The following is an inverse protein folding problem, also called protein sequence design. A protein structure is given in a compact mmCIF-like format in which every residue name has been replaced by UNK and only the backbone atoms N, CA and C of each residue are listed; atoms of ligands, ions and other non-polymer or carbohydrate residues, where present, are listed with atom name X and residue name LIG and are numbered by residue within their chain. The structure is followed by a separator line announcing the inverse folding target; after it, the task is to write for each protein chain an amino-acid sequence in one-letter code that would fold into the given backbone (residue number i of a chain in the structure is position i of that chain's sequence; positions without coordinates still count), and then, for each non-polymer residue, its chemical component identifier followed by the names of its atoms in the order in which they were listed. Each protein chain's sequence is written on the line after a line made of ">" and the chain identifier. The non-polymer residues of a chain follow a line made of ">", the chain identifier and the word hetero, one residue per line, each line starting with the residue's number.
data_IF_759889611516
#
_entry.id   IF_759889611516
#
_cell.length_a   1.000
_cell.length_b   1.000
_cell.length_c   1.000
_cell.angle_alpha   90.00
_cell.angle_beta   90.00
_cell.angle_gamma   90.00
#
_symmetry.space_group_name_H-M   'P 1'
#
loop_
_entity.id
_entity.type
_entity.pdbx_description
1 polymer ?
#
# COMPACT_ATOMS: atom_id res chain seq x y z
N UNK A 1 28.23 13.84 16.58
CA UNK A 1 28.26 12.75 15.79
C UNK A 1 27.29 12.76 14.86
N UNK A 2 27.80 13.10 13.27
CA UNK A 2 26.49 13.67 12.70
C UNK A 2 25.52 12.62 12.40
N UNK A 3 24.57 13.16 12.43
CA UNK A 3 22.64 12.81 12.05
C UNK A 3 22.88 12.51 10.67
N UNK A 4 23.57 11.85 9.87
CA UNK A 4 23.09 10.87 8.49
C UNK A 4 21.70 10.12 8.78
N UNK A 5 20.73 11.31 8.15
CA UNK A 5 19.25 10.55 7.55
C UNK A 5 19.43 9.42 7.28
N UNK A 6 19.01 8.40 7.77
CA UNK A 6 18.59 7.12 7.28
C UNK A 6 17.91 7.38 6.11
N UNK A 7 18.23 7.68 4.93
CA UNK A 7 17.08 7.55 3.69
C UNK A 7 16.96 6.28 3.59
N UNK A 8 15.36 5.41 3.65
CA UNK A 8 15.65 4.10 3.24
C UNK A 8 16.19 3.57 2.16
N UNK A 9 17.20 2.83 2.03
CA UNK A 9 18.30 2.38 1.23
C UNK A 9 18.08 1.56 0.21
N UNK A 10 17.51 1.69 -0.86
CA UNK A 10 17.25 1.31 -1.80
C UNK A 10 17.82 -0.30 -2.13
N UNK A 11 19.35 -0.22 -2.03
CA UNK A 11 20.32 -1.35 -1.45
C UNK A 11 19.78 -2.02 -1.09
N UNK A 12 18.94 -1.80 0.27
CA UNK A 12 18.54 -2.68 0.83
C UNK A 12 18.29 -3.90 0.52
N UNK A 13 16.76 -3.22 -0.11
CA UNK A 13 15.75 -3.98 -1.18
C UNK A 13 16.07 -5.15 -2.15
N UNK A 14 17.19 -4.21 -2.92
CA UNK A 14 17.76 -5.05 -3.90
C UNK A 14 18.63 -6.38 -3.13
N UNK A 15 19.16 -6.13 -2.01
CA UNK A 15 19.95 -7.16 -1.45
C UNK A 15 18.98 -8.26 -0.87
N UNK A 16 17.77 -7.86 -0.12
CA UNK A 16 16.89 -8.59 0.06
C UNK A 16 16.28 -9.75 -1.06
N UNK A 17 16.06 -8.97 -1.99
CA UNK A 17 15.22 -9.71 -3.81
C UNK A 17 16.32 -10.54 -3.88
N UNK A 18 17.74 -9.81 -4.07
CA UNK A 18 18.87 -11.01 -4.64
C UNK A 18 18.56 -12.22 -3.29
N UNK A 19 18.94 -12.23 -2.09
CA UNK A 19 19.01 -13.09 -1.51
C UNK A 19 17.79 -14.25 -1.67
N UNK A 20 16.35 -13.59 -1.70
CA UNK A 20 15.22 -14.34 -2.20
C UNK A 20 15.48 -14.53 -3.72
N UNK A 21 16.02 -14.52 -4.49
CA UNK A 21 16.22 -15.10 -6.08
C UNK A 21 16.98 -15.94 -5.75
N UNK A 22 17.93 -16.15 -5.28
CA UNK A 22 19.21 -17.02 -4.81
C UNK A 22 18.25 -18.81 -4.68
N UNK A 23 17.67 -18.02 -3.88
CA UNK A 23 16.98 -19.76 -3.20
C UNK A 23 15.86 -20.12 -3.85
N UNK A 24 15.28 -18.99 -4.51
CA UNK A 24 13.61 -19.13 -4.39
C UNK A 24 13.37 -19.06 -5.85
N UNK A 25 13.70 -18.90 -6.79
CA UNK A 25 13.79 -18.21 -8.48
C UNK A 25 12.79 -18.66 -8.94
N UNK A 26 12.51 -19.89 -9.01
CA UNK A 26 11.47 -20.50 -9.73
C UNK A 26 10.00 -20.18 -9.02
N UNK A 27 9.54 -20.17 -7.53
CA UNK A 27 8.71 -20.09 -7.33
C UNK A 27 8.56 -18.46 -7.17
N UNK A 28 9.38 -17.69 -6.71
CA UNK A 28 9.38 -16.24 -7.41
C UNK A 28 8.65 -15.96 -8.93
N UNK A 29 9.03 -16.44 -9.54
CA UNK A 29 8.74 -16.71 -11.16
C UNK A 29 7.24 -17.00 -11.15
N UNK A 30 7.07 -18.30 -10.93
CA UNK A 30 5.68 -18.49 -10.57
C UNK A 30 4.58 -17.79 -10.22
N UNK A 31 5.38 -17.01 -8.95
CA UNK A 31 4.42 -16.20 -8.17
C UNK A 31 4.04 -14.75 -9.34
N UNK A 32 4.62 -14.29 -9.48
CA UNK A 32 5.06 -13.02 -10.75
C UNK A 32 3.71 -13.41 -11.53
N UNK A 33 3.77 -14.77 -12.23
CA UNK A 33 2.91 -14.91 -13.24
C UNK A 33 1.98 -14.99 -12.59
N UNK A 34 1.41 -15.98 -11.91
CA UNK A 34 -0.13 -15.85 -10.60
C UNK A 34 -0.63 -14.25 -10.64
N UNK A 35 0.33 -13.58 -10.03
CA UNK A 35 0.06 -11.98 -9.52
C UNK A 35 -0.56 -11.63 -11.43
N UNK A 36 0.62 -11.72 -12.04
CA UNK A 36 -0.24 -11.11 -13.57
C UNK A 36 -1.81 -11.65 -13.97
N UNK A 37 -1.68 -13.02 -13.85
CA UNK A 37 -3.10 -13.86 -14.04
C UNK A 37 -3.93 -13.27 -13.56
N UNK A 38 -3.79 -12.71 -12.47
CA UNK A 38 -5.08 -12.52 -11.49
C UNK A 38 -5.40 -11.05 -11.62
N UNK A 39 -4.39 -9.76 -11.85
CA UNK A 39 -4.60 -8.93 -12.28
C UNK A 39 -4.99 -8.46 -13.82
N UNK A 40 -4.82 -9.71 -14.79
CA UNK A 40 -5.13 -9.47 -16.18
C UNK A 40 -6.58 -10.07 -15.81
N UNK A 41 -7.19 -11.06 -15.06
CA UNK A 41 -8.49 -10.97 -14.69
C UNK A 41 -9.29 -10.03 -14.54
N UNK A 42 -8.69 -9.30 -13.47
CA UNK A 42 -9.65 -8.12 -12.68
C UNK A 42 -9.92 -7.12 -13.78
N UNK A 43 -8.81 -6.83 -14.69
CA UNK A 43 -8.60 -6.01 -15.37
C UNK A 43 -9.91 -5.86 -17.00
N UNK A 44 -9.37 -7.85 -17.05
CA UNK A 44 -10.89 -7.92 -18.17
C UNK A 44 -12.13 -7.86 -17.66
N UNK A 45 -12.38 -8.51 -16.33
CA UNK A 45 -13.68 -8.55 -15.56
C UNK A 45 -14.59 -7.17 -15.91
N UNK A 46 -13.51 -6.21 -15.20
CA UNK A 46 -13.85 -4.76 -15.60
C UNK A 46 -14.55 -4.27 -16.79
N UNK A 47 -13.74 -4.78 -17.66
CA UNK A 47 -13.67 -4.05 -19.09
C UNK A 47 -14.74 -4.93 -20.16
N UNK A 48 -15.18 -6.29 -19.37
CA UNK A 48 -16.65 -6.80 -19.49
C UNK A 48 -18.09 -6.56 -19.96
N UNK A 49 -17.74 -5.53 -18.64
CA UNK A 49 -19.11 -4.80 -18.44
C UNK A 49 -19.41 -4.37 -19.95
N UNK A 50 -18.49 -3.88 -21.02
CA UNK A 50 -19.13 -2.86 -22.07
C UNK A 50 -19.68 -4.21 -23.39
N UNK A 51 -18.80 -5.30 -23.06
CA UNK A 51 -19.47 -6.51 -23.77
C UNK A 51 -20.68 -6.99 -23.34
N UNK A 52 -20.93 -7.01 -21.93
CA UNK A 52 -22.47 -7.43 -21.10
C UNK A 52 -23.38 -6.09 -21.87
N UNK A 53 -23.14 -4.98 -21.63
CA UNK A 53 -24.09 -4.38 -22.05
C UNK A 53 -24.31 -3.85 -23.67
N UNK A 54 -23.68 -3.68 -24.32
CA UNK A 54 -23.14 -3.68 -25.64
C UNK A 54 -24.03 -4.80 -26.62
N UNK A 55 -23.83 -5.65 -26.62
CA UNK A 55 -23.64 -7.06 -26.76
C UNK A 55 -24.63 -7.78 -26.31
N UNK A 56 -25.35 -7.83 -25.28
CA UNK A 56 -26.44 -8.50 -24.68
C UNK A 56 -27.38 -7.68 -24.14
N UNK A 57 -27.61 -6.73 -23.18
CA UNK A 57 -28.52 -5.97 -22.79
C UNK A 57 -29.17 -5.02 -23.64
N UNK A 58 -28.50 -4.03 -24.26
CA UNK A 58 -28.91 -3.22 -25.30
C UNK A 58 -29.78 -3.91 -26.32
N UNK A 59 -29.30 -4.88 -27.07
CA UNK A 59 -30.23 -5.52 -28.36
C UNK A 59 -31.57 -5.98 -27.64
N UNK A 60 -31.39 -7.32 -26.08
CA UNK A 60 -32.38 -7.37 -25.98
C UNK A 60 -33.67 -7.06 -25.28
N UNK A 61 -33.17 -5.37 -24.87
CA UNK A 61 -33.90 -4.18 -25.12
C UNK A 61 -34.31 -3.72 -26.11
N UNK A 62 -33.91 -3.72 -27.29
CA UNK A 62 -34.35 -3.02 -28.76
C UNK A 62 -35.17 -4.37 -29.08
N UNK A 63 -34.79 -5.69 -29.21
CA UNK A 63 -35.80 -6.36 -30.00
C UNK A 63 -37.19 -7.08 -29.17
N UNK A 64 -37.12 -7.08 -27.83
CA UNK A 64 -38.18 -7.47 -26.62
C UNK A 64 -37.28 -8.93 -26.08
N UNK A 65 -36.22 -9.11 -27.03
CA UNK A 65 -36.30 -10.96 -26.70
C UNK A 65 -36.29 -11.35 -25.12
N UNK A 66 -36.88 -12.21 -25.40
CA UNK A 66 -36.50 -12.88 -23.68
C UNK A 66 -35.94 -13.96 -23.53
N UNK A 67 -34.77 -14.15 -24.67
CA UNK A 67 -33.74 -15.37 -24.77
C UNK A 67 -32.78 -14.80 -23.95
N UNK A 68 -32.35 -15.79 -22.87
CA UNK A 68 -31.12 -15.44 -21.94
C UNK A 68 -30.21 -16.30 -22.18
N UNK A 69 -30.53 -17.13 -22.93
CA UNK A 69 -29.58 -18.58 -23.49
C UNK A 69 -27.80 -18.02 -23.75
N UNK A 70 -28.19 -16.78 -24.80
CA UNK A 70 -26.07 -16.16 -24.88
C UNK A 70 -26.06 -15.42 -23.90
N UNK A 71 -26.74 -14.95 -23.19
CA UNK A 71 -26.47 -14.33 -21.57
C UNK A 71 -26.35 -14.89 -20.40
N UNK A 72 -26.70 -16.05 -20.39
CA UNK A 72 -26.54 -17.37 -19.51
C UNK A 72 -25.10 -17.22 -20.01
N UNK A 73 -24.76 -17.90 -21.36
CA UNK A 73 -23.50 -18.56 -21.65
C UNK A 73 -22.47 -17.70 -21.51
N UNK A 74 -22.17 -16.46 -21.71
CA UNK A 74 -21.18 -15.85 -21.43
C UNK A 74 -21.09 -15.26 -20.06
N UNK A 75 -22.03 -15.14 -18.81
CA UNK A 75 -21.86 -15.06 -17.44
C UNK A 75 -21.41 -16.28 -17.01
N UNK A 76 -21.77 -17.75 -17.69
CA UNK A 76 -20.59 -18.52 -16.88
C UNK A 76 -19.47 -19.04 -17.21
N UNK A 77 -18.99 -18.36 -18.85
CA UNK A 77 -17.79 -17.83 -19.20
C UNK A 77 -16.99 -17.10 -18.07
N UNK A 78 -17.38 -16.16 -18.12
CA UNK A 78 -16.97 -15.03 -16.45
C UNK A 78 -16.73 -15.80 -15.17
N UNK A 79 -17.72 -16.53 -15.16
CA UNK A 79 -17.49 -16.92 -13.75
C UNK A 79 -16.38 -17.83 -13.59
N UNK A 80 -15.98 -18.90 -14.74
CA UNK A 80 -15.26 -19.49 -14.96
C UNK A 80 -13.98 -18.59 -15.02
N UNK A 81 -13.77 -17.73 -15.75
CA UNK A 81 -12.64 -16.96 -15.88
C UNK A 81 -12.13 -15.86 -14.58
N UNK A 82 -13.26 -15.72 -13.82
CA UNK A 82 -13.38 -15.00 -12.66
C UNK A 82 -12.50 -16.55 -11.22
N UNK A 83 -13.25 -17.61 -11.52
CA UNK A 83 -12.63 -18.42 -10.77
C UNK A 83 -10.89 -18.92 -11.19
N UNK A 84 -10.37 -19.06 -12.03
CA UNK A 84 -8.98 -18.51 -12.65
C UNK A 84 -8.30 -17.39 -11.81
N UNK A 85 -9.27 -16.37 -11.62
CA UNK A 85 -8.25 -15.04 -11.26
C UNK A 85 -8.10 -15.54 -9.61
N UNK A 86 -9.38 -16.03 -8.78
CA UNK A 86 -9.36 -16.06 -7.40
C UNK A 86 -8.16 -17.76 -7.64
N UNK A 87 -8.25 -18.72 -8.17
CA UNK A 87 -7.31 -19.32 -7.94
C UNK A 87 -5.37 -19.02 -8.06
N UNK A 88 -5.57 -18.39 -9.31
CA UNK A 88 -4.57 -17.70 -9.07
C UNK A 88 -3.87 -16.47 -7.80
N UNK A 89 -4.62 -16.12 -7.36
CA UNK A 89 -4.39 -15.05 -6.22
C UNK A 89 -4.24 -16.12 -4.74
N UNK A 90 -5.29 -17.12 -4.81
CA UNK A 90 -4.69 -18.11 -3.59
C UNK A 90 -3.54 -18.90 -3.69
N UNK A 91 -3.42 -19.16 -4.88
CA UNK A 91 -1.85 -19.86 -5.52
C UNK A 91 -0.55 -19.12 -4.82
N UNK A 92 -0.69 -17.52 -5.81
CA UNK A 92 0.26 -16.60 -5.29
C UNK A 92 0.33 -16.78 -3.58
N UNK A 93 -0.74 -16.25 -2.82
CA UNK A 93 -0.90 -15.95 -1.43
C UNK A 93 -0.45 -16.63 -0.63
N UNK A 94 -0.48 -18.43 -1.15
CA UNK A 94 0.20 -19.00 -0.58
C UNK A 94 1.86 -19.20 -0.60
N UNK A 95 2.01 -19.27 -1.92
CA UNK A 95 3.63 -19.31 -2.34
C UNK A 95 4.55 -18.52 -1.81
N UNK A 96 4.09 -16.97 -1.63
CA UNK A 96 4.48 -16.01 -0.99
C UNK A 96 4.86 -15.96 0.66
N UNK A 97 3.52 -16.70 1.18
CA UNK A 97 3.73 -16.84 2.89
C UNK A 97 4.45 -17.89 3.03
N UNK A 98 4.53 -19.12 2.10
CA UNK A 98 5.80 -20.36 2.54
C UNK A 98 7.22 -19.38 2.09
N UNK A 99 7.70 -18.70 0.96
CA UNK A 99 8.41 -18.30 1.06
C UNK A 99 8.85 -17.09 1.88
N UNK A 100 7.98 -16.70 2.40
CA UNK A 100 8.53 -15.63 3.18
C UNK A 100 9.06 -16.13 4.82
N UNK A 101 7.85 -17.78 4.90
CA UNK A 101 8.32 -18.30 6.02
C UNK A 101 9.70 -19.16 6.43
N UNK A 102 10.02 -19.26 5.00
CA UNK A 102 11.42 -20.00 4.60
C UNK A 102 12.72 -19.05 4.86
N UNK A 103 12.30 -17.82 4.17
CA UNK A 103 13.65 -16.95 4.21
C UNK A 103 13.91 -16.17 5.27
N UNK A 104 12.57 -15.98 6.13
CA UNK A 104 13.13 -15.52 8.02
C UNK A 104 13.17 -16.74 8.58
N UNK A 105 13.18 -18.09 8.20
CA UNK A 105 13.79 -19.08 8.95
C UNK A 105 14.93 -19.38 8.81
N UNK A 106 15.59 -19.04 7.28
CA UNK A 106 17.27 -19.05 7.00
C UNK A 106 17.46 -17.54 7.65
N UNK A 107 16.83 -16.29 7.63
CA UNK A 107 17.40 -15.49 7.85
C UNK A 107 17.91 -15.47 9.82
N UNK A 108 16.86 -16.11 10.54
CA UNK A 108 17.19 -16.59 11.97
C UNK A 108 17.97 -17.00 12.70
N UNK A 109 18.56 -18.17 11.58
CA UNK A 109 19.22 -19.38 12.07
C UNK A 109 20.48 -18.73 11.45
N UNK A 110 21.24 -17.74 10.12
CA UNK A 110 22.26 -17.32 10.08
C UNK A 110 22.72 -16.13 11.00
N UNK A 111 21.52 -14.83 11.72
CA UNK A 111 21.82 -14.13 12.86
C UNK A 111 22.03 -14.84 13.77
N UNK A 112 21.82 -15.93 14.65
CA UNK A 112 21.99 -16.88 15.44
C UNK A 112 23.01 -17.22 15.49
N UNK A 113 23.38 -18.44 14.24
CA UNK A 113 24.72 -18.67 14.08
C UNK A 113 26.06 -17.35 14.52
N UNK A 114 25.73 -16.40 14.07
CA UNK A 114 27.04 -15.03 13.96
C UNK A 114 26.90 -14.87 15.42
N UNK A 115 25.71 -14.39 16.14
CA UNK A 115 25.77 -14.19 17.05
C UNK A 115 26.47 -14.92 17.92
N UNK A 116 26.48 -16.14 18.09
CA UNK A 116 27.29 -17.42 18.42
C UNK A 116 28.82 -17.02 18.10
N UNK A 117 29.05 -16.62 16.93
CA UNK A 117 30.67 -16.20 16.87
C UNK A 117 31.09 -14.90 17.27
N UNK A 118 30.25 -14.15 17.68
CA UNK A 118 30.84 -13.00 18.02
C UNK A 118 31.42 -13.03 20.04
N UNK A 119 32.21 -11.86 19.99
CA UNK A 119 33.55 -11.92 20.74
C UNK A 119 32.39 -11.90 21.99
N UNK A 120 32.93 -11.99 23.51
CA UNK A 120 32.01 -11.78 24.60
C UNK A 120 31.71 -9.94 24.82
N UNK A 121 32.83 -9.23 24.28
CA UNK A 121 33.21 -8.04 24.29
C UNK A 121 31.95 -7.67 23.56
N UNK A 122 31.51 -7.93 23.04
CA UNK A 122 30.27 -7.24 22.00
C UNK A 122 28.87 -7.32 22.92
N UNK A 123 28.95 -8.18 23.77
CA UNK A 123 27.69 -8.13 24.51
C UNK A 123 27.60 -7.27 25.83
N UNK A 124 28.94 -7.45 25.78
CA UNK A 124 29.40 -6.35 27.21
C UNK A 124 28.98 -4.88 26.84
N UNK A 125 29.21 -4.38 25.55
CA UNK A 125 29.00 -3.27 24.87
C UNK A 125 27.79 -2.90 24.36
N UNK A 126 27.10 -3.89 24.12
CA UNK A 126 25.87 -3.55 23.99
C UNK A 126 24.44 -4.38 24.54
N UNK A 127 23.07 -3.11 24.83
CA UNK A 127 22.35 -3.64 25.47
C UNK A 127 21.65 -5.16 25.09
N UNK A 128 21.17 -6.15 25.58
CA UNK A 128 20.27 -7.33 25.42
C UNK A 128 19.19 -6.59 24.64
N UNK A 129 18.08 -5.79 25.29
CA UNK A 129 17.22 -5.42 24.86
C UNK A 129 17.11 -4.99 22.87
N UNK A 130 18.48 -4.46 22.71
CA UNK A 130 18.91 -4.00 21.01
C UNK A 130 19.01 -5.21 20.34
N UNK A 131 20.08 -6.40 20.77
CA UNK A 131 20.42 -7.40 20.36
C UNK A 131 18.51 -8.20 20.04
N UNK A 132 18.06 -8.23 21.09
CA UNK A 132 16.60 -8.79 21.10
C UNK A 132 15.68 -8.08 20.26
N UNK A 133 15.93 -6.61 20.02
CA UNK A 133 15.36 -5.95 19.02
C UNK A 133 15.07 -6.81 17.44
N UNK A 134 16.71 -6.63 17.31
CA UNK A 134 16.61 -7.21 15.62
C UNK A 134 16.02 -8.91 15.35
N UNK A 135 16.17 -9.68 16.36
CA UNK A 135 15.83 -10.82 16.29
C UNK A 135 13.73 -10.25 16.44
N UNK A 136 13.60 -9.67 17.01
CA UNK A 136 11.41 -9.36 16.65
C UNK A 136 11.03 -8.64 15.59
N UNK A 137 11.56 -7.24 15.66
CA UNK A 137 11.31 -6.19 15.51
C UNK A 137 11.68 -5.65 13.70
N UNK A 138 12.97 -6.05 13.76
CA UNK A 138 13.53 -6.10 12.39
C UNK A 138 12.82 -7.24 11.31
N UNK A 139 12.82 -8.54 12.32
CA UNK A 139 12.76 -9.62 11.39
C UNK A 139 11.30 -9.65 10.81
N UNK A 140 10.50 -8.78 12.01
CA UNK A 140 8.63 -8.46 11.54
C UNK A 140 8.68 -7.30 10.50
N UNK A 141 9.44 -6.66 10.87
CA UNK A 141 9.43 -5.68 9.15
C UNK A 141 10.37 -6.15 8.12
N UNK A 142 11.16 -7.01 7.87
CA UNK A 142 11.73 -7.76 7.12
C UNK A 142 9.99 -9.22 6.12
N UNK A 143 9.49 -9.29 7.21
CA UNK A 143 8.07 -10.57 7.31
C UNK A 143 7.38 -9.52 6.46
N UNK A 144 7.15 -8.70 6.68
CA UNK A 144 5.89 -7.63 6.10
C UNK A 144 6.17 -7.16 5.00
N UNK A 145 7.61 -6.39 4.84
CA UNK A 145 8.15 -6.47 3.56
C UNK A 145 8.36 -7.18 2.68
N UNK A 146 8.48 -8.89 2.69
CA UNK A 146 8.50 -9.48 2.16
C UNK A 146 6.48 -10.13 1.41
N UNK A 147 6.17 -10.81 2.43
CA UNK A 147 4.94 -11.15 2.75
C UNK A 147 3.86 -10.26 2.01
N UNK A 148 3.91 -8.63 2.11
CA UNK A 148 2.93 -7.75 1.70
C UNK A 148 3.34 -6.75 0.96
N UNK A 149 4.52 -6.20 1.46
CA UNK A 149 4.58 -4.79 0.67
C UNK A 149 4.94 -5.00 -0.77
N UNK A 150 6.15 -5.85 -1.03
CA UNK A 150 6.66 -6.52 -2.33
C UNK A 150 5.53 -6.90 -3.21
N UNK A 151 4.68 -7.32 -3.05
CA UNK A 151 3.81 -8.29 -4.03
C UNK A 151 2.78 -7.26 -3.81
N UNK A 152 2.41 -6.57 -3.07
CA UNK A 152 1.41 -5.43 -3.03
C UNK A 152 1.59 -4.13 -4.33
N UNK A 153 2.69 -3.97 -4.10
CA UNK A 153 3.09 -2.81 -5.27
C UNK A 153 3.46 -2.78 -5.93
N UNK A 154 3.83 -4.37 -6.69
CA UNK A 154 4.08 -5.10 -7.74
C UNK A 154 2.37 -5.14 -8.58
N UNK A 155 1.41 -6.19 -7.93
CA UNK A 155 0.10 -6.18 -8.31
C UNK A 155 -0.43 -4.53 -8.56
N UNK A 156 -0.17 -3.62 -7.70
CA UNK A 156 -0.71 -2.72 -8.06
C UNK A 156 -0.47 -1.84 -9.21
N UNK A 157 0.98 -1.88 -9.49
CA UNK A 157 2.13 -1.73 -10.78
C UNK A 157 1.46 -2.18 -11.58
N UNK A 158 1.07 -3.37 -12.12
CA UNK A 158 0.46 -4.27 -12.86
C UNK A 158 -1.04 -3.98 -13.30
N UNK A 159 -1.96 -3.57 -11.96
CA UNK A 159 -3.55 -3.74 -12.46
C UNK A 159 -3.53 -1.86 -12.74
N UNK A 160 -2.30 -0.80 -12.07
CA UNK A 160 -2.32 0.72 -12.34
C UNK A 160 -2.26 0.42 -14.45
N UNK A 161 -1.01 0.01 -14.76
CA UNK A 161 -1.09 -0.33 -16.14
C UNK A 161 -1.84 -1.50 -16.99
N UNK A 162 -2.69 -1.86 -16.46
CA UNK A 162 -4.08 -2.60 -16.83
C UNK A 162 -4.99 -2.23 -17.35
N UNK A 163 -5.39 -0.91 -16.09
CA UNK A 163 -6.57 -0.31 -16.11
C UNK A 163 -6.14 1.15 -17.10
N UNK A 164 -4.89 1.58 -17.61
CA UNK A 164 -4.39 2.68 -18.07
C UNK A 164 -5.14 2.30 -19.46
N UNK A 165 -4.58 0.88 -19.81
CA UNK A 165 -4.27 0.65 -21.29
C UNK A 165 -5.85 -0.03 -21.67
N UNK A 166 -6.45 -0.29 -20.73
CA UNK A 166 -8.07 -0.66 -21.26
C UNK A 166 -8.70 0.89 -21.28
N UNK A 167 -8.35 1.80 -20.58
CA UNK A 167 -9.19 2.97 -20.54
C UNK A 167 -8.66 3.76 -21.94
N UNK A 168 -7.78 4.00 -22.44
CA UNK A 168 -6.96 4.41 -23.72
C UNK A 168 -7.41 3.50 -24.37
N UNK A 169 -7.63 2.31 -24.34
CA UNK A 169 -8.75 1.24 -25.73
C UNK A 169 -9.89 1.63 -25.62
N UNK A 170 -10.38 2.04 -24.59
CA UNK A 170 -11.99 2.18 -24.74
C UNK A 170 -12.07 3.43 -25.42
N UNK A 171 -11.71 4.47 -24.77
CA UNK A 171 -11.64 6.09 -25.27
C UNK A 171 -10.14 6.86 -24.73
N UNK A 172 -9.61 7.25 -25.67
CA UNK A 172 -8.63 8.05 -25.20
C UNK A 172 -8.87 9.61 -24.75
N UNK A 173 -10.04 10.08 -25.96
CA UNK A 173 -10.84 11.56 -25.25
C UNK A 173 -11.30 11.41 -23.55
N UNK A 174 -11.77 10.51 -22.96
CA UNK A 174 -12.25 10.25 -21.68
C UNK A 174 -11.00 10.55 -21.00
N UNK A 175 -10.02 9.75 -21.05
CA UNK A 175 -8.80 9.54 -20.45
C UNK A 175 -8.18 10.79 -20.26
N UNK A 176 -8.00 11.64 -20.77
CA UNK A 176 -7.68 13.07 -20.72
C UNK A 176 -8.07 13.67 -19.43
N UNK A 177 -9.75 13.57 -19.39
CA UNK A 177 -10.25 13.73 -17.99
C UNK A 177 -9.62 13.21 -17.14
N UNK A 178 -9.01 11.93 -17.25
CA UNK A 178 -9.07 10.73 -15.90
C UNK A 178 -7.59 11.48 -15.06
N UNK A 179 -7.07 11.37 -16.59
CA UNK A 179 -5.38 11.81 -16.45
C UNK A 179 -5.24 13.14 -15.33
N UNK A 180 -5.71 14.27 -16.00
CA UNK A 180 -5.44 15.74 -15.05
C UNK A 180 -6.36 15.92 -13.88
N UNK A 181 -6.95 14.51 -13.26
CA UNK A 181 -7.75 13.88 -12.24
C UNK A 181 -7.11 13.06 -11.40
N UNK A 182 -6.02 12.30 -12.23
CA UNK A 182 -4.77 11.80 -11.73
C UNK A 182 -3.64 12.53 -11.40
N UNK A 183 -3.09 13.76 -11.80
CA UNK A 183 -2.55 14.33 -11.16
C UNK A 183 -2.96 15.36 -10.23
N UNK A 184 -4.19 15.74 -10.34
CA UNK A 184 -4.20 16.85 -8.84
C UNK A 184 -4.33 15.35 -7.84
N UNK A 185 -4.53 14.39 -8.03
CA UNK A 185 -4.61 13.09 -6.69
C UNK A 185 -3.44 13.23 -6.34
N UNK A 186 -1.91 13.31 -7.05
CA UNK A 186 -0.52 12.90 -6.78
C UNK A 186 -0.06 13.92 -6.24
N UNK A 187 -0.95 15.40 -7.04
CA UNK A 187 -0.09 16.42 -6.44
C UNK A 187 -0.66 16.79 -4.75
N UNK A 188 -1.92 16.33 -4.70
CA UNK A 188 -2.36 16.02 -2.99
C UNK A 188 -2.03 15.36 -2.00
N UNK A 189 -1.44 14.21 -2.80
CA UNK A 189 -0.57 12.73 -1.99
C UNK A 189 0.73 14.11 -1.45
N UNK A 190 1.05 13.98 -2.48
CA UNK A 190 2.67 14.50 -2.11
C UNK A 190 2.28 15.75 -1.50
N UNK A 191 1.71 16.61 -1.74
CA UNK A 191 1.64 17.72 -0.84
C UNK A 191 1.35 17.22 0.85
N UNK A 192 0.22 16.48 1.44
CA UNK A 192 -0.41 16.21 2.24
C UNK A 192 0.41 15.17 3.08
N UNK A 193 1.21 14.16 2.56
CA UNK A 193 2.29 13.22 2.90
C UNK A 193 3.57 13.97 3.46
N UNK A 194 4.05 15.29 2.54
CA UNK A 194 5.22 15.78 3.19
C UNK A 194 5.42 16.15 4.11
N UNK A 195 3.58 17.07 4.30
CA UNK A 195 3.63 17.91 5.79
C UNK A 195 3.18 16.80 7.18
N UNK A 196 2.22 15.80 6.69
CA UNK A 196 2.58 14.68 7.85
C UNK A 196 3.67 13.82 7.90
N UNK A 197 4.50 13.49 7.15
CA UNK A 197 5.88 13.09 6.99
C UNK A 197 6.85 14.03 7.93
N UNK A 198 7.34 15.42 8.47
CA UNK A 198 7.06 16.54 9.25
C UNK A 198 6.69 16.22 10.41
N UNK A 199 5.96 16.49 10.36
CA UNK A 199 5.29 16.10 12.13
C UNK A 199 5.17 14.44 12.67
N UNK A 200 5.60 13.87 11.78
CA UNK A 200 5.73 12.31 12.32
C UNK A 200 7.20 12.54 12.98
N UNK A 201 7.91 13.06 12.29
CA UNK A 201 9.36 13.24 12.65
C UNK A 201 9.32 14.19 13.70
N UNK A 202 8.72 15.08 13.94
CA UNK A 202 8.93 16.16 15.14
C UNK A 202 8.48 15.07 16.47
N UNK A 203 6.81 14.38 16.48
CA UNK A 203 6.29 13.55 17.24
C UNK A 203 7.53 12.69 17.82
N UNK A 204 7.94 11.94 16.95
CA UNK A 204 8.99 10.94 17.12
C UNK A 204 9.59 11.12 18.11
N UNK A 205 10.51 12.84 17.46
CA UNK A 205 11.77 13.40 18.52
C UNK A 205 10.71 13.83 19.98
N UNK A 206 10.05 14.06 20.00
CA UNK A 206 9.13 14.44 21.22
C UNK A 206 8.74 13.14 22.00
N UNK A 207 8.60 12.16 21.59
CA UNK A 207 8.38 10.79 22.16
C UNK A 207 9.37 10.35 22.80
N UNK A 208 10.75 10.61 22.05
CA UNK A 208 12.16 10.24 22.47
C UNK A 208 12.36 11.39 23.41
N UNK A 209 12.06 12.65 23.85
CA UNK A 209 12.28 13.36 24.68
C UNK A 209 11.42 13.18 26.06
N UNK A 210 10.09 12.90 25.44
CA UNK A 210 9.14 11.93 26.78
C UNK A 210 10.07 11.20 27.68
N UNK A 211 10.29 10.03 27.03
CA UNK A 211 10.87 8.79 27.40
C UNK A 211 11.76 9.20 28.44
N UNK A 212 12.47 9.59 27.79
CA UNK A 212 14.22 9.91 28.76
C UNK A 212 13.83 10.78 29.95
N UNK A 213 13.07 11.63 29.98
CA UNK A 213 12.60 12.19 30.92
C UNK A 213 11.61 11.08 32.33
N UNK A 214 10.87 9.88 31.41
CA UNK A 214 10.34 9.42 32.16
C UNK A 214 11.33 8.28 33.04
N UNK A 215 12.54 8.03 32.02
CA UNK A 215 13.35 6.81 32.27
C UNK A 215 14.45 7.90 33.68
N UNK A 216 14.39 9.08 33.33
CA UNK A 216 15.42 10.15 34.27
C UNK A 216 14.00 9.92 35.84
N UNK A 217 13.18 10.32 35.61
CA UNK A 217 12.04 10.51 37.08
C UNK A 217 12.22 9.40 37.39
N UNK A 218 12.23 8.17 36.82
CA UNK A 218 11.91 6.69 37.79
C UNK A 218 13.50 6.78 38.17
N UNK A 219 14.62 7.01 37.47
CA UNK A 219 15.98 6.60 37.97
C UNK A 219 15.92 8.02 39.67
N UNK A 220 15.38 8.55 39.58
CA UNK A 220 15.60 9.90 40.47
C UNK A 220 14.68 9.89 41.24
N UNK A 221 13.43 9.01 41.23
CA UNK A 221 12.74 9.17 42.35
C UNK A 221 12.94 9.31 43.57
N UNK A 222 13.70 8.49 44.13
CA UNK A 222 14.43 8.97 45.43
C UNK A 222 14.47 10.30 46.11
N UNK A 223 15.08 10.66 45.16
CA UNK A 223 15.21 12.10 45.02
C UNK A 223 14.49 13.01 45.24
N UNK A 224 13.54 13.26 43.83
CA UNK A 224 12.66 13.72 44.15
C UNK A 224 11.41 13.53 45.36
N UNK A 225 11.25 12.18 45.74
CA UNK A 225 10.97 12.08 47.25
C UNK A 225 11.06 12.65 48.45
N UNK A 226 12.47 12.99 48.49
CA UNK A 226 13.32 13.43 49.30
C UNK A 226 13.09 14.71 49.45
N UNK A 227 13.10 15.46 48.23
CA UNK A 227 13.34 17.06 47.84
C UNK A 227 11.90 17.68 47.93
N UNK A 228 10.77 16.41 48.08
CA UNK A 228 9.23 16.59 47.98
C UNK A 228 9.26 17.50 46.63
N UNK A 229 9.77 17.36 45.39
CA UNK A 229 9.95 18.14 44.43
C UNK A 229 8.79 17.56 43.10
N UNK A 230 7.78 16.48 43.71
CA UNK A 230 7.02 15.67 43.00
C UNK A 230 5.88 17.14 41.79
N UNK A 231 5.21 18.18 42.47
CA UNK A 231 4.60 19.11 42.06
C UNK A 231 5.48 19.81 40.98
N UNK A 232 6.71 20.20 41.00
CA UNK A 232 7.57 20.55 39.45
C UNK A 232 8.26 19.49 38.48
N UNK A 233 7.92 18.21 39.15
CA UNK A 233 8.35 17.02 38.24
C UNK A 233 7.22 17.07 37.37
N UNK A 234 5.69 16.99 38.01
CA UNK A 234 4.18 16.91 37.20
C UNK A 234 4.01 18.16 36.27
N UNK A 235 4.64 19.12 36.38
CA UNK A 235 4.07 20.76 35.67
C UNK A 235 5.37 20.37 34.78
N UNK A 236 6.63 19.83 34.51
CA UNK A 236 7.57 20.03 33.70
C UNK A 236 7.05 18.69 32.91
N UNK A 237 6.75 17.66 32.80
CA UNK A 237 5.93 16.67 32.30
C UNK A 237 4.99 17.07 31.96
N UNK A 238 3.89 18.11 32.03
CA UNK A 238 2.80 18.00 31.05
C UNK A 238 3.34 19.36 30.21
N UNK A 239 4.21 19.98 30.13
CA UNK A 239 5.21 20.81 29.15
C UNK A 239 5.58 19.85 27.86
N UNK A 240 6.11 18.56 28.60
CA UNK A 240 6.24 17.91 27.37
C UNK A 240 5.49 16.98 26.21
N UNK A 241 4.89 16.73 27.90
CA UNK A 241 3.57 16.15 27.18
C UNK A 241 2.38 16.68 26.48
N UNK A 242 2.36 17.85 26.30
CA UNK A 242 1.49 19.10 25.76
C UNK A 242 2.61 18.99 24.01
N UNK A 243 3.55 19.21 24.29
CA UNK A 243 4.37 19.19 22.51
C UNK A 243 4.47 18.07 22.15
N UNK A 244 4.43 17.00 22.64
CA UNK A 244 4.24 15.53 22.08
C UNK A 244 2.70 15.04 21.99
N UNK A 245 1.55 15.98 22.29
CA UNK A 245 0.44 15.94 21.98
C UNK A 245 0.15 16.72 20.19
N UNK A 246 0.93 18.42 20.56
CA UNK A 246 0.66 19.13 19.43
C UNK A 246 1.17 18.61 18.21
N UNK A 247 2.62 17.73 18.02
CA UNK A 247 3.05 17.09 17.27
C UNK A 247 2.50 16.06 16.87
N UNK A 248 1.82 15.18 17.68
CA UNK A 248 0.73 13.89 17.41
C UNK A 248 -0.32 14.16 16.65
N UNK A 249 -1.03 15.50 17.22
CA UNK A 249 -2.24 15.99 16.91
C UNK A 249 -2.17 16.29 15.54
N UNK A 250 -1.28 16.99 14.62
CA UNK A 250 -0.70 17.49 13.30
C UNK A 250 -0.65 16.04 12.55
N UNK A 251 0.66 15.49 12.92
CA UNK A 251 0.72 14.19 12.27
C UNK A 251 -0.37 13.62 11.81
N UNK A 252 -1.58 12.98 12.63
CA UNK A 252 -2.65 12.13 12.60
C UNK A 252 -3.76 13.09 12.11
N UNK A 253 -3.62 14.90 12.65
CA UNK A 253 -4.46 15.72 11.24
C UNK A 253 -4.14 15.00 9.73
N UNK A 254 -2.70 15.25 9.09
CA UNK A 254 -2.91 15.44 8.13
C UNK A 254 -3.05 14.09 7.31
N UNK A 255 -2.51 12.82 8.29
CA UNK A 255 -2.40 11.36 7.71
C UNK A 255 -3.94 11.07 7.69
N UNK A 256 -4.84 11.53 8.41
CA UNK A 256 -6.10 10.86 8.47
C UNK A 256 -7.02 11.44 7.44
N UNK A 257 -6.49 12.80 6.94
CA UNK A 257 -7.40 13.69 5.93
C UNK A 257 -7.25 13.06 4.45
N UNK A 258 -6.25 12.51 4.29
CA UNK A 258 -5.69 11.86 3.13
C UNK A 258 -6.59 10.73 2.39
N UNK A 259 -7.10 9.76 2.69
CA UNK A 259 -8.04 9.12 1.95
C UNK A 259 -9.41 9.91 2.10
N UNK A 260 -9.69 10.55 3.20
CA UNK A 260 -11.13 10.88 2.44
C UNK A 260 -11.49 11.87 1.64
N UNK A 261 -9.88 13.01 1.20
CA UNK A 261 -9.91 13.49 0.21
C UNK A 261 -9.63 12.50 -0.71
N UNK A 262 -8.67 11.87 -1.03
CA UNK A 262 -8.84 10.89 -2.23
C UNK A 262 -10.09 10.55 -2.68
N UNK A 263 -11.12 9.64 -1.59
CA UNK A 263 -11.78 9.22 -2.01
C UNK A 263 -13.02 10.07 -2.74
N UNK A 264 -12.76 11.33 -2.12
CA UNK A 264 -13.75 12.55 -2.68
C UNK A 264 -13.73 12.95 -4.44
N UNK A 265 -12.15 13.13 -4.58
CA UNK A 265 -11.54 13.48 -5.50
C UNK A 265 -12.31 12.57 -6.65
N UNK A 266 -11.81 11.05 -6.04
CA UNK A 266 -12.42 9.86 -7.12
C UNK A 266 -13.94 10.01 -7.48
N UNK A 267 -15.02 10.59 -6.61
CA UNK A 267 -16.21 11.01 -7.03
C UNK A 267 -16.29 12.16 -7.46
N UNK A 268 -15.64 13.14 -7.92
CA UNK A 268 -15.72 14.42 -8.57
C UNK A 268 -14.93 13.79 -9.98
N UNK A 269 -14.11 12.95 -9.89
CA UNK A 269 -13.36 12.43 -11.10
C UNK A 269 -14.59 11.35 -11.48
N UNK A 270 -15.57 10.76 -11.04
CA UNK A 270 -16.48 9.87 -11.94
C UNK A 270 -17.65 10.39 -12.38
N UNK A 271 -17.87 12.12 -11.33
CA UNK A 271 -18.77 12.26 -12.07
C UNK A 271 -18.58 13.48 -13.03
N UNK A 272 -17.38 14.17 -13.00
CA UNK A 272 -17.07 14.48 -14.49
C UNK A 272 -16.53 13.39 -15.69
N UNK A 273 -16.42 12.09 -15.35
CA UNK A 273 -16.38 11.14 -16.72
C UNK A 273 -17.67 10.90 -17.03
N UNK A 274 -18.37 10.79 -15.97
CA UNK A 274 -19.59 10.35 -16.67
C UNK A 274 -20.71 11.53 -17.26
N UNK A 275 -20.28 13.66 -16.86
CA UNK A 275 -20.74 13.84 -17.97
C UNK A 275 -20.65 13.84 -18.94
N UNK A 276 -18.97 14.11 -19.07
CA UNK A 276 -18.47 14.04 -20.31
C UNK A 276 -18.12 13.22 -21.16
N UNK A 277 -18.53 11.77 -20.61
CA UNK A 277 -18.45 10.55 -21.58
C UNK A 277 -20.11 10.32 -22.14
N UNK A 278 -21.24 10.78 -20.83
CA UNK A 278 -22.53 10.76 -21.28
C UNK A 278 -22.76 11.51 -22.50
N UNK A 279 -21.77 12.81 -22.63
CA UNK A 279 -22.68 14.14 -23.65
C UNK A 279 -21.54 13.14 -24.86
N UNK A 280 -20.73 12.02 -24.95
CA UNK A 280 -19.84 11.64 -26.21
C UNK A 280 -20.81 10.72 -26.57
N UNK A 281 -21.10 10.08 -25.57
CA UNK A 281 -22.04 8.42 -25.91
C UNK A 281 -23.46 8.65 -26.69
N UNK A 282 -24.24 10.01 -26.17
CA UNK A 282 -25.37 10.33 -26.89
C UNK A 282 -25.15 11.61 -28.19
N UNK A 283 -24.07 11.68 -28.52
CA UNK A 283 -23.34 12.63 -30.06
C UNK A 283 -22.58 12.28 -31.04
N UNK A 284 -22.57 10.57 -30.02
CA UNK A 284 -21.60 9.74 -31.16
C UNK A 284 -20.06 9.88 -31.86
N UNK A 285 -19.71 10.67 -30.49
CA UNK A 285 -18.33 11.32 -30.44
C UNK A 285 -17.03 10.01 -29.74
N UNK A 286 -16.08 9.75 -30.95
CA UNK A 286 -15.41 8.74 -30.65
C UNK A 286 -15.73 7.65 -30.69
N UNK A 287 -17.05 7.36 -30.83
CA UNK A 287 -17.34 6.11 -31.08
C UNK A 287 -18.00 5.26 -29.63
N UNK A 288 -18.10 6.41 -28.58
CA UNK A 288 -18.47 5.65 -27.64
C UNK A 288 -19.30 4.91 -27.15
N UNK A 289 -19.83 3.75 -26.87
CA UNK A 289 -21.22 3.21 -26.66
C UNK A 289 -21.10 3.48 -24.74
N UNK A 290 -23.06 3.27 -24.53
CA UNK A 290 -23.07 3.21 -23.26
C UNK A 290 -22.54 1.96 -22.35
N UNK A 291 -22.03 0.41 -23.14
CA UNK A 291 -21.32 -0.17 -22.47
C UNK A 291 -19.53 0.39 -22.27
N UNK A 292 -19.43 1.05 -23.18
CA UNK A 292 -17.98 1.51 -23.48
C UNK A 292 -17.85 2.37 -22.17
N UNK A 293 -18.87 3.66 -22.00
CA UNK A 293 -19.20 4.21 -20.62
C UNK A 293 -18.75 3.95 -19.29
N UNK A 294 -19.72 2.51 -19.18
CA UNK A 294 -20.06 2.05 -17.97
C UNK A 294 -18.69 0.88 -17.56
N UNK A 295 -17.97 0.35 -18.56
CA UNK A 295 -16.60 0.28 -18.15
C UNK A 295 -16.09 1.18 -17.94
N UNK A 296 -15.77 2.08 -18.52
CA UNK A 296 -14.65 3.34 -18.56
C UNK A 296 -14.84 3.89 -16.82
N UNK A 297 -15.86 3.60 -16.13
CA UNK A 297 -16.68 4.75 -14.99
C UNK A 297 -16.12 3.32 -13.69
N UNK A 298 -16.34 2.34 -14.61
CA UNK A 298 -15.62 1.18 -13.64
C UNK A 298 -14.35 0.73 -13.31
N UNK A 299 -13.74 1.40 -14.43
CA UNK A 299 -12.30 1.38 -14.86
C UNK A 299 -11.44 2.44 -13.94
N UNK A 300 -12.21 3.83 -13.73
CA UNK A 300 -12.16 4.81 -13.31
C UNK A 300 -11.94 5.43 -11.62
N UNK A 301 -13.08 4.15 -11.31
CA UNK A 301 -13.00 3.80 -9.62
C UNK A 301 -11.89 2.70 -9.37
N UNK A 302 -11.36 1.80 -10.36
CA UNK A 302 -9.93 1.08 -10.31
C UNK A 302 -8.60 1.69 -9.76
N UNK A 303 -8.46 2.95 -10.12
CA UNK A 303 -7.42 3.88 -9.88
C UNK A 303 -7.17 4.02 -8.18
N UNK A 304 -8.26 4.15 -7.54
CA UNK A 304 -8.12 4.62 -6.07
C UNK A 304 -7.49 3.57 -5.60
N UNK A 305 -8.07 2.20 -5.64
CA UNK A 305 -7.62 1.09 -4.61
C UNK A 305 -5.58 1.00 -5.00
N UNK A 306 -5.31 1.04 -6.11
CA UNK A 306 -3.90 0.90 -6.04
C UNK A 306 -2.98 2.16 -5.78
N UNK A 307 -3.67 3.47 -5.66
CA UNK A 307 -2.85 4.55 -5.15
C UNK A 307 -2.72 4.46 -4.28
N UNK A 308 -4.03 4.34 -3.16
CA UNK A 308 -3.90 4.32 -2.29
C UNK A 308 -2.75 3.07 -1.61
N UNK A 309 -2.78 2.19 -1.86
CA UNK A 309 -1.92 0.73 -1.44
C UNK A 309 -0.21 1.26 -1.97
N UNK A 310 0.20 1.62 -3.10
CA UNK A 310 1.25 2.05 -3.47
C UNK A 310 2.14 3.05 -1.76
N UNK A 311 0.93 4.21 -1.70
CA UNK A 311 0.99 5.03 -0.28
C UNK A 311 1.62 4.51 0.50
N UNK A 312 0.69 3.65 1.18
CA UNK A 312 1.03 2.65 2.73
C UNK A 312 2.02 2.17 2.22
N UNK A 313 2.05 1.15 1.32
CA UNK A 313 3.20 -0.23 1.55
C UNK A 313 4.73 0.68 1.67
N UNK A 314 4.98 1.97 0.41
CA UNK A 314 6.02 2.63 0.30
C UNK A 314 6.69 3.33 1.86
N UNK A 315 5.77 2.71 3.14
CA UNK A 315 6.18 3.37 4.74
C UNK A 315 6.90 2.55 4.93
N UNK A 316 6.07 1.04 4.88
CA UNK A 316 6.45 -0.18 5.77
C UNK A 316 7.84 -0.69 4.34
N UNK A 317 8.07 -0.40 3.26
CA UNK A 317 9.17 -1.31 2.77
C UNK A 317 9.96 0.23 2.85
N UNK A 318 10.38 1.30 3.60
CA UNK A 318 11.38 2.26 4.24
C UNK A 318 11.45 1.90 5.52
N UNK A 319 10.52 1.28 6.08
CA UNK A 319 11.14 1.06 7.46
C UNK A 319 11.56 -0.30 7.87
N UNK A 320 11.60 -1.55 6.91
CA UNK A 320 12.12 -2.60 6.64
C UNK A 320 13.45 -2.19 5.73
N UNK A 321 13.78 -1.34 5.59
CA UNK A 321 15.16 -0.84 4.84
C UNK A 321 15.95 -0.16 5.93
N UNK A 322 15.40 0.56 7.09
CA UNK A 322 16.20 0.65 8.17
C UNK A 322 16.63 -0.04 9.18
N UNK A 323 15.97 -1.34 9.53
CA UNK A 323 16.12 -2.71 10.23
C UNK A 323 17.06 -3.26 9.48
#
# INVERSE_FOLDING_TARGET
>A
MENKKRRGDWSSIIRLLKFMWQDYKWVLLVSAVLIVISALVTVNLTSSIRSLVDNFVQPMLQTGSSDFGPLRDFLLGLALFCLVGVMANYGFSIMMATISQDALRSLRNQLFERMQKLPVKYFDTHPHGDIMSIYTNDIDALRQAIEQSIPQLFSSAITMIGVTVSMLVVSPLLFLVVAVMLAIMVWVIKTVSSKSGRYFGEQQKNLGIENGFIEEMMAGQKVIKAFVHEAASIESFDQINEQLFQSSYLANRFSNVLMPILGNLGNVSFVLTSIAGGFMALNGVGGLTIGGLMSFLQLNRSFIGPIAQVSQQLNFVLMASAG
#
